data_IF_426478321602
#
_entry.id   IF_426478321602
#
_cell.length_a   1.000
_cell.length_b   1.000
_cell.length_c   1.000
_cell.angle_alpha   90.00
_cell.angle_beta   90.00
_cell.angle_gamma   90.00
#
_symmetry.space_group_name_H-M   'P 1'
#
loop_
_entity.id
_entity.type
_entity.pdbx_description
1 polymer ?
#
# COMPACT_ATOMS: atom_id res chain seq x y z
N UNK A 1 34.83 16.77 69.44
CA UNK A 1 35.21 15.57 70.90
C UNK A 1 34.50 14.18 69.70
N UNK A 2 35.99 14.18 70.14
CA UNK A 2 36.05 12.76 71.45
C UNK A 2 35.12 11.44 71.28
N UNK A 3 35.74 10.41 70.67
CA UNK A 3 36.45 9.44 71.52
C UNK A 3 35.41 8.81 71.75
N UNK A 4 35.60 6.95 72.22
CA UNK A 4 36.64 6.48 72.30
C UNK A 4 36.91 4.78 71.80
N UNK A 5 37.14 3.77 71.33
CA UNK A 5 38.03 2.77 72.05
C UNK A 5 37.38 1.87 72.70
N UNK A 6 37.32 0.59 72.67
CA UNK A 6 38.71 -0.56 72.45
C UNK A 6 38.40 -1.63 72.71
N UNK A 7 38.80 -2.83 72.69
CA UNK A 7 39.44 -3.71 72.71
C UNK A 7 38.62 -4.89 73.39
N UNK A 8 39.00 -6.09 72.58
CA UNK A 8 40.34 -6.84 72.54
C UNK A 8 40.35 -8.51 72.71
N UNK A 9 41.10 -9.15 72.04
CA UNK A 9 41.14 -10.11 71.46
C UNK A 9 41.08 -11.55 72.35
N UNK A 10 41.52 -13.10 72.13
CA UNK A 10 41.29 -14.29 71.88
C UNK A 10 40.95 -15.45 72.94
N UNK A 11 40.92 -16.35 72.41
CA UNK A 11 41.41 -17.19 71.49
C UNK A 11 40.38 -18.86 71.49
N UNK A 12 40.31 -19.62 71.04
CA UNK A 12 41.19 -20.94 71.15
C UNK A 12 40.05 -22.59 70.09
N UNK A 13 41.19 -23.07 69.91
CA UNK A 13 41.47 -23.92 68.82
C UNK A 13 40.24 -25.19 69.36
N UNK A 14 39.34 -25.66 68.52
CA UNK A 14 39.54 -27.32 68.36
C UNK A 14 39.57 -27.44 67.16
N UNK A 15 40.03 -28.56 66.91
CA UNK A 15 40.67 -29.60 65.74
C UNK A 15 39.04 -30.51 65.98
N UNK A 16 38.20 -30.59 64.93
CA UNK A 16 37.24 -31.39 64.42
C UNK A 16 37.83 -32.27 63.31
N UNK A 17 37.99 -33.67 63.01
CA UNK A 17 38.33 -34.59 62.22
C UNK A 17 37.27 -34.61 60.85
N UNK A 18 38.14 -34.55 59.53
CA UNK A 18 37.67 -34.60 58.51
C UNK A 18 36.67 -36.05 58.16
N UNK A 19 35.76 -36.28 58.12
CA UNK A 19 35.06 -36.97 57.53
C UNK A 19 34.92 -36.58 55.78
N UNK A 20 35.33 -37.70 54.72
CA UNK A 20 35.37 -37.19 53.70
C UNK A 20 33.74 -38.20 53.04
N UNK A 21 32.98 -37.38 52.54
CA UNK A 21 32.01 -37.82 51.93
C UNK A 21 32.18 -37.90 50.43
N UNK A 22 32.43 -39.04 50.20
CA UNK A 22 32.12 -39.19 48.34
C UNK A 22 30.63 -38.64 48.12
N UNK A 23 30.43 -38.00 47.36
CA UNK A 23 29.37 -37.60 47.01
C UNK A 23 29.90 -37.97 45.52
N UNK A 24 28.67 -39.53 44.77
CA UNK A 24 28.27 -39.94 43.27
C UNK A 24 27.74 -38.59 43.07
N UNK A 25 28.41 -37.81 41.71
CA UNK A 25 27.93 -37.17 41.20
C UNK A 25 27.39 -37.93 40.10
N UNK A 26 26.08 -38.03 39.88
CA UNK A 26 25.26 -38.76 38.84
C UNK A 26 25.12 -37.67 38.09
N UNK A 27 25.89 -37.62 36.64
CA UNK A 27 25.60 -37.17 35.18
C UNK A 27 24.09 -37.50 34.57
N UNK A 28 23.42 -36.82 35.10
CA UNK A 28 22.37 -36.94 34.54
C UNK A 28 21.87 -36.49 32.70
N UNK A 29 21.85 -36.92 31.88
CA UNK A 29 22.29 -36.74 30.52
C UNK A 29 21.45 -35.41 30.35
N UNK A 30 21.87 -34.14 29.80
CA UNK A 30 21.37 -33.00 29.29
C UNK A 30 20.72 -33.33 27.86
N UNK A 31 19.01 -34.04 28.14
CA UNK A 31 18.45 -33.32 26.98
C UNK A 31 19.00 -32.51 26.65
N UNK A 32 19.19 -32.43 24.94
CA UNK A 32 19.44 -30.92 24.19
C UNK A 32 17.98 -30.27 23.81
N UNK A 33 17.82 -29.73 24.49
CA UNK A 33 16.32 -28.66 23.61
C UNK A 33 16.62 -29.03 22.21
N UNK A 34 15.12 -29.09 21.68
CA UNK A 34 15.22 -29.06 20.07
C UNK A 34 14.99 -27.53 19.30
N UNK A 35 15.51 -27.60 19.01
CA UNK A 35 16.02 -26.43 17.92
C UNK A 35 14.66 -25.41 18.07
N UNK A 36 14.95 -24.50 18.18
CA UNK A 36 13.70 -22.91 18.21
C UNK A 36 13.15 -23.30 16.45
N UNK A 37 11.70 -23.75 16.41
CA UNK A 37 11.76 -23.55 14.85
C UNK A 37 11.51 -22.16 14.75
N UNK A 38 12.25 -21.43 14.37
CA UNK A 38 12.46 -20.37 13.58
C UNK A 38 11.03 -20.26 12.69
N UNK A 39 10.15 -19.04 13.65
CA UNK A 39 9.38 -18.83 13.14
C UNK A 39 9.11 -18.55 11.61
N UNK A 40 8.74 -19.00 10.47
CA UNK A 40 8.94 -18.62 9.24
C UNK A 40 8.06 -17.32 9.35
N UNK A 41 8.57 -16.30 9.19
CA UNK A 41 7.53 -14.90 9.01
C UNK A 41 6.95 -15.16 7.51
N UNK A 42 5.55 -14.94 7.63
CA UNK A 42 4.67 -15.64 6.44
C UNK A 42 4.73 -13.88 5.66
N UNK A 43 4.94 -13.93 4.07
CA UNK A 43 5.27 -13.34 3.27
C UNK A 43 3.98 -12.22 3.02
N UNK A 44 3.93 -10.84 3.16
CA UNK A 44 2.92 -10.21 3.31
C UNK A 44 2.04 -10.01 2.57
N UNK A 45 2.61 -9.88 0.79
CA UNK A 45 1.66 -10.47 -0.47
C UNK A 45 1.05 -11.48 -0.55
N UNK A 46 1.73 -12.64 0.42
CA UNK A 46 1.09 -13.87 -0.30
C UNK A 46 -0.50 -14.10 1.32
N UNK A 47 0.06 -13.74 2.58
CA UNK A 47 -1.11 -13.34 3.33
C UNK A 47 -1.86 -12.64 2.81
N UNK A 48 -1.98 -11.41 2.41
CA UNK A 48 -3.13 -10.52 1.83
C UNK A 48 -3.39 -11.02 0.67
N UNK A 49 -2.84 -12.02 -0.34
CA UNK A 49 -3.23 -12.47 -1.29
C UNK A 49 -4.97 -13.76 -1.07
N UNK A 50 -4.01 -14.60 0.09
CA UNK A 50 -4.76 -15.02 0.50
C UNK A 50 -6.34 -14.38 1.27
N UNK A 51 -6.29 -13.50 2.11
CA UNK A 51 -7.47 -12.53 2.80
C UNK A 51 -8.56 -12.48 1.08
N UNK A 52 -7.69 -11.49 0.26
CA UNK A 52 -8.46 -11.34 -0.71
C UNK A 52 -9.47 -12.64 -1.58
N UNK A 53 -8.48 -13.50 -1.56
CA UNK A 53 -9.04 -14.83 -2.16
C UNK A 53 -10.35 -15.72 -0.91
N UNK A 54 -10.15 -15.60 0.33
CA UNK A 54 -11.50 -15.99 1.46
C UNK A 54 -12.12 -14.80 0.96
N UNK A 55 -12.33 -13.63 0.50
CA UNK A 55 -13.10 -12.61 0.41
C UNK A 55 -14.13 -12.85 -0.78
N UNK A 56 -13.72 -13.93 -1.61
CA UNK A 56 -14.63 -14.58 -2.89
C UNK A 56 -15.09 -15.33 -2.49
N UNK A 57 -15.28 -15.70 -1.35
CA UNK A 57 -16.40 -16.54 -1.15
C UNK A 57 -17.71 -16.56 -0.94
N UNK A 58 -18.90 -17.06 -1.48
CA UNK A 58 -20.17 -16.42 -0.89
C UNK A 58 -20.50 -16.46 0.53
N UNK A 59 -19.72 -16.02 1.32
CA UNK A 59 -20.18 -15.83 3.13
C UNK A 59 -20.96 -15.63 3.30
N UNK A 60 -21.62 -15.40 4.04
CA UNK A 60 -22.57 -14.57 4.90
C UNK A 60 -21.61 -12.99 5.05
N UNK A 61 -22.28 -12.18 5.28
CA UNK A 61 -21.39 -10.98 5.22
C UNK A 61 -21.42 -10.63 7.09
N UNK A 62 -19.73 -10.27 7.12
CA UNK A 62 -19.84 -10.07 8.44
C UNK A 62 -20.67 -9.36 9.65
N UNK A 63 -21.33 -9.87 10.36
CA UNK A 63 -21.97 -9.18 11.48
C UNK A 63 -21.57 -7.79 11.61
N UNK A 64 -20.04 -7.28 11.51
CA UNK A 64 -19.46 -6.09 11.86
C UNK A 64 -18.36 -5.82 10.67
N UNK A 65 -18.47 -4.63 10.30
CA UNK A 65 -17.30 -4.06 9.00
C UNK A 65 -16.78 -3.17 10.03
N UNK A 66 -15.36 -2.78 9.15
CA UNK A 66 -14.56 -1.55 9.52
C UNK A 66 -14.12 -0.94 7.92
N UNK A 67 -14.58 0.37 7.57
CA UNK A 67 -15.65 0.84 8.10
C UNK A 67 -16.93 0.28 8.24
N UNK A 68 -18.32 0.77 9.38
CA UNK A 68 -19.30 0.29 8.73
C UNK A 68 -19.91 -0.11 7.31
N UNK A 69 -21.35 -0.33 6.91
CA UNK A 69 -21.81 0.18 5.46
C UNK A 69 -22.37 0.93 5.45
N UNK A 70 -22.86 1.64 6.28
CA UNK A 70 -23.56 3.62 6.58
C UNK A 70 -22.34 4.11 6.43
N UNK A 71 -21.01 3.94 7.50
CA UNK A 71 -20.21 4.98 7.19
C UNK A 71 -19.39 4.87 5.84
N UNK A 72 -19.08 4.16 5.60
CA UNK A 72 -17.84 3.38 4.08
C UNK A 72 -18.00 4.47 3.28
N UNK A 73 -19.18 5.24 2.56
CA UNK A 73 -19.64 5.64 1.73
C UNK A 73 -18.69 7.41 1.49
N UNK A 74 -18.33 7.87 3.01
CA UNK A 74 -18.37 8.93 3.48
C UNK A 74 -16.53 8.85 3.72
N UNK A 75 -15.85 7.79 4.07
CA UNK A 75 -15.05 7.48 3.96
C UNK A 75 -13.59 7.13 3.46
N UNK A 76 -13.87 8.66 3.18
CA UNK A 76 -12.81 9.02 2.27
C UNK A 76 -11.31 9.59 3.30
N UNK A 77 -9.79 9.11 2.48
CA UNK A 77 -8.51 9.65 2.97
C UNK A 77 -8.60 11.42 2.99
N UNK A 78 -8.75 11.80 4.21
CA UNK A 78 -8.91 13.27 4.21
C UNK A 78 -7.65 13.40 4.61
N UNK A 79 -6.63 14.69 4.33
CA UNK A 79 -5.55 15.31 4.39
C UNK A 79 -5.39 16.59 4.66
N UNK A 80 -6.82 17.34 5.12
CA UNK A 80 -6.88 18.40 5.34
C UNK A 80 -6.46 19.38 4.64
N UNK A 81 -5.29 20.34 5.39
CA UNK A 81 -4.62 21.66 4.74
C UNK A 81 -3.24 20.53 3.57
N UNK A 82 -3.02 19.29 4.04
CA UNK A 82 -1.77 19.08 3.63
C UNK A 82 -2.43 18.56 2.05
N UNK A 83 -3.59 18.75 1.74
CA UNK A 83 -4.20 17.94 0.10
C UNK A 83 -4.33 19.44 -0.48
N UNK A 84 -4.12 19.88 -1.59
CA UNK A 84 -4.38 21.06 -2.48
C UNK A 84 -6.35 21.60 -2.97
N UNK A 85 -6.46 20.50 -2.38
CA UNK A 85 -8.04 20.37 -2.48
C UNK A 85 -8.88 21.79 -3.05
N UNK A 86 -9.48 22.58 -3.44
CA UNK A 86 -9.67 23.94 -3.94
C UNK A 86 -8.57 24.85 -3.65
N UNK A 87 -7.54 24.92 -3.78
CA UNK A 87 -6.83 25.11 -3.48
C UNK A 87 -5.66 25.29 -4.75
N UNK A 88 -4.48 26.50 -4.50
CA UNK A 88 -3.40 26.06 -5.36
C UNK A 88 -2.10 25.75 -4.67
N UNK A 89 -2.11 25.40 -3.48
CA UNK A 89 -1.03 25.12 -2.58
C UNK A 89 -1.27 24.66 -1.51
N UNK A 90 -0.93 23.57 -0.54
CA UNK A 90 -1.28 22.77 0.44
C UNK A 90 -0.42 22.94 1.47
N UNK A 91 -0.22 22.48 2.42
CA UNK A 91 0.69 22.57 3.43
C UNK A 91 1.76 21.48 3.09
N UNK A 92 2.88 21.58 3.42
CA UNK A 92 3.95 20.43 3.16
C UNK A 92 4.26 19.41 4.52
N UNK A 93 3.19 18.45 4.89
CA UNK A 93 3.19 17.49 5.61
C UNK A 93 3.86 16.39 5.85
N UNK A 94 4.85 15.90 6.99
CA UNK A 94 5.27 14.54 6.88
C UNK A 94 4.61 13.71 7.59
N UNK A 95 3.69 12.67 6.94
CA UNK A 95 3.24 11.81 7.37
C UNK A 95 4.19 10.64 7.81
N UNK A 96 5.31 10.17 7.69
CA UNK A 96 6.08 9.14 7.64
C UNK A 96 7.01 9.54 9.29
N UNK A 97 8.26 8.71 9.26
CA UNK A 97 9.12 9.28 10.23
C UNK A 97 9.65 10.74 10.61
N UNK A 98 9.75 11.61 11.20
CA UNK A 98 10.28 13.26 11.07
C UNK A 98 11.63 12.96 11.47
N UNK A 99 12.36 11.65 12.19
CA UNK A 99 13.63 11.71 11.82
C UNK A 99 14.49 10.67 10.42
N UNK A 100 13.29 10.78 9.98
CA UNK A 100 13.79 10.28 8.83
C UNK A 100 14.60 10.92 7.86
N UNK A 101 15.70 9.79 7.04
CA UNK A 101 16.90 10.61 6.21
C UNK A 101 16.55 9.84 5.16
N UNK A 102 15.71 9.27 4.26
CA UNK A 102 15.03 9.20 2.97
C UNK A 102 13.56 9.86 2.85
N UNK A 103 13.45 10.06 2.15
CA UNK A 103 12.34 10.96 1.66
C UNK A 103 11.63 10.36 0.62
N UNK A 104 10.00 10.16 0.53
CA UNK A 104 9.35 9.54 -0.34
C UNK A 104 7.93 10.60 -0.58
N UNK A 105 8.12 10.75 -1.64
CA UNK A 105 6.86 11.75 -1.89
C UNK A 105 5.70 10.82 -2.57
N UNK A 106 4.20 11.58 -2.37
CA UNK A 106 3.00 10.87 -3.18
C UNK A 106 2.97 12.10 -4.04
N UNK A 107 2.54 11.68 -5.26
CA UNK A 107 1.95 12.32 -5.83
C UNK A 107 0.92 12.24 -7.00
N UNK A 108 -0.06 13.40 -7.35
CA UNK A 108 -1.27 12.60 -7.94
C UNK A 108 -2.59 13.12 -7.55
N UNK A 109 -3.50 12.31 -7.79
CA UNK A 109 -4.94 12.96 -7.31
C UNK A 109 -5.31 12.68 -6.68
N UNK A 110 -6.68 12.03 -6.22
CA UNK A 110 -7.55 11.25 -4.54
C UNK A 110 -7.06 9.76 -4.78
N UNK A 111 -6.89 8.93 -6.21
CA UNK A 111 -6.39 8.11 -6.42
C UNK A 111 -4.72 7.77 -6.37
N UNK A 112 -3.86 9.14 -5.66
CA UNK A 112 -2.99 8.69 -4.92
C UNK A 112 -2.39 9.38 -3.61
N UNK A 113 -3.77 9.99 -3.22
CA UNK A 113 -4.07 10.31 -1.60
C UNK A 113 -4.50 8.95 -1.11
N UNK A 114 -5.47 8.46 -1.76
CA UNK A 114 -5.55 6.94 -1.10
C UNK A 114 -4.57 6.11 -0.42
N UNK A 115 -3.50 6.20 -0.96
CA UNK A 115 -2.21 5.38 -0.84
C UNK A 115 -1.57 6.04 0.85
N UNK A 116 -1.96 7.08 1.04
CA UNK A 116 -0.92 7.87 2.29
C UNK A 116 -1.01 7.20 3.32
N UNK A 117 -2.25 6.23 3.78
CA UNK A 117 -2.21 5.67 4.76
C UNK A 117 -1.30 4.11 4.93
N UNK A 118 -1.50 3.64 4.14
CA UNK A 118 -0.39 2.46 3.47
C UNK A 118 1.22 3.03 3.37
N UNK A 119 1.13 4.09 3.11
CA UNK A 119 2.76 4.33 2.85
C UNK A 119 2.74 4.79 4.11
N UNK A 120 2.33 5.60 4.81
CA UNK A 120 2.52 6.22 6.14
C UNK A 120 3.01 5.70 6.98
N UNK A 121 2.54 4.00 7.60
CA UNK A 121 2.44 2.94 7.81
C UNK A 121 4.13 2.35 7.82
N UNK A 122 4.11 2.14 6.33
CA UNK A 122 5.58 1.71 5.78
C UNK A 122 7.11 2.29 6.28
N UNK A 123 6.24 4.01 5.46
CA UNK A 123 7.59 5.31 6.30
C UNK A 123 7.99 5.42 7.13
N UNK A 124 7.19 5.12 8.43
CA UNK A 124 7.42 5.12 9.54
C UNK A 124 8.12 3.63 9.80
N UNK A 125 8.36 2.90 9.57
CA UNK A 125 8.94 1.50 9.97
C UNK A 125 10.00 1.36 9.33
N UNK A 126 10.67 2.31 8.15
CA UNK A 126 11.53 2.10 7.39
C UNK A 126 12.28 3.40 7.63
N UNK A 127 12.16 4.18 8.70
CA UNK A 127 12.32 5.76 9.19
C UNK A 127 13.02 6.68 7.88
N UNK A 128 11.60 6.58 6.70
CA UNK A 128 11.64 7.24 6.00
C UNK A 128 10.70 8.50 6.65
N UNK A 129 10.59 9.51 5.27
CA UNK A 129 9.70 10.94 5.18
C UNK A 129 9.04 10.56 4.32
N UNK A 130 7.45 11.46 4.38
CA UNK A 130 6.54 11.17 3.46
C UNK A 130 5.95 12.27 3.28
N UNK A 131 6.17 12.54 2.11
CA UNK A 131 5.12 13.98 1.61
C UNK A 131 4.30 13.94 0.94
N UNK A 132 2.94 13.92 1.43
CA UNK A 132 1.64 14.05 -0.17
C UNK A 132 1.82 15.36 -1.05
N UNK A 133 2.11 15.53 -2.19
CA UNK A 133 1.97 16.22 -2.68
C UNK A 133 0.71 16.00 -3.82
N UNK A 134 -0.23 16.52 -3.66
CA UNK A 134 -1.83 15.93 -4.12
C UNK A 134 -3.14 16.91 -4.22
N UNK A 135 -3.85 17.28 -5.31
CA UNK A 135 -4.89 17.64 -5.62
C UNK A 135 -5.67 16.87 -6.36
N UNK A 136 -6.78 16.93 -5.48
CA UNK A 136 -8.26 15.71 -5.82
C UNK A 136 -8.45 16.49 -7.32
N UNK A 137 -9.03 15.97 -7.97
CA UNK A 137 -9.87 15.94 -9.28
C UNK A 137 -9.32 16.67 -10.26
N UNK A 138 -7.37 16.55 -10.04
CA UNK A 138 -6.99 16.80 -11.41
C UNK A 138 -5.93 15.49 -11.79
N UNK A 139 -5.96 15.04 -12.98
CA UNK A 139 -5.46 13.88 -13.58
C UNK A 139 -4.30 14.33 -14.04
N UNK A 140 -3.51 13.64 -15.23
CA UNK A 140 -1.89 13.65 -15.98
C UNK A 140 -2.67 15.05 -17.14
N UNK A 141 -4.09 14.95 -17.90
CA UNK A 141 -4.12 15.28 -18.74
C UNK A 141 -4.57 17.05 -18.73
N UNK A 142 -4.96 16.80 -17.44
CA UNK A 142 -4.75 18.60 -16.62
C UNK A 142 -3.87 18.87 -16.00
N UNK A 143 -2.46 18.24 -15.78
CA UNK A 143 -1.62 18.95 -14.98
C UNK A 143 -0.53 19.73 -16.41
N UNK A 144 -0.93 18.83 -17.97
CA UNK A 144 0.10 19.72 -18.54
C UNK A 144 -0.68 20.18 -19.80
N UNK A 145 -1.86 20.82 -19.35
CA UNK A 145 -2.81 20.97 -20.40
C UNK A 145 -3.03 20.65 -21.78
N UNK A 146 -2.97 19.69 -21.96
CA UNK A 146 -2.95 18.33 -22.85
C UNK A 146 -4.27 18.70 -23.06
N UNK A 147 -5.16 18.96 -22.96
CA UNK A 147 -6.85 19.17 -22.99
C UNK A 147 -6.45 20.52 -22.35
N UNK A 148 -6.69 21.75 -23.67
CA UNK A 148 -7.03 22.98 -23.15
C UNK A 148 -8.49 22.90 -22.20
N UNK A 149 -8.78 24.16 -21.46
CA UNK A 149 -10.20 24.50 -20.66
C UNK A 149 -10.22 23.64 -19.47
N UNK A 150 -9.76 22.22 -20.17
CA UNK A 150 -10.32 20.90 -18.92
C UNK A 150 -9.61 21.30 -17.34
N UNK A 151 -10.89 21.29 -16.52
CA UNK A 151 -11.15 21.23 -14.93
C UNK A 151 -10.16 23.35 -14.66
N UNK A 152 -11.07 24.13 -15.35
CA UNK A 152 -10.49 25.50 -15.13
C UNK A 152 -10.40 26.31 -14.33
N UNK A 153 -11.93 25.27 -13.64
CA UNK A 153 -12.37 25.73 -12.27
C UNK A 153 -11.28 25.20 -11.01
N UNK A 154 -10.80 24.20 -11.19
CA UNK A 154 -9.43 23.59 -10.67
C UNK A 154 -8.23 24.00 -9.96
N UNK A 155 -7.80 24.67 -11.62
CA UNK A 155 -6.55 25.17 -11.88
C UNK A 155 -5.70 24.45 -11.62
N UNK A 156 -5.84 23.30 -12.22
CA UNK A 156 -4.82 22.27 -11.79
C UNK A 156 -3.17 22.10 -12.73
N UNK A 157 -2.89 22.60 -13.34
CA UNK A 157 -1.92 23.10 -14.34
C UNK A 157 -1.34 24.43 -13.31
N UNK A 158 -1.69 25.35 -13.25
CA UNK A 158 -1.34 26.41 -11.92
C UNK A 158 -0.76 25.30 -10.35
N UNK A 159 -1.55 24.81 -10.31
CA UNK A 159 -1.32 23.58 -9.00
C UNK A 159 -0.11 22.70 -9.20
N UNK A 160 0.13 22.26 -10.46
CA UNK A 160 0.76 21.35 -11.15
C UNK A 160 2.73 22.02 -11.29
N UNK A 161 2.16 23.45 -11.40
CA UNK A 161 3.71 24.42 -11.45
C UNK A 161 4.15 24.09 -10.51
N UNK A 162 3.39 24.77 -8.98
CA UNK A 162 3.92 24.63 -7.88
C UNK A 162 4.66 23.64 -7.18
N UNK A 163 3.43 22.07 -7.55
CA UNK A 163 4.07 20.91 -6.95
C UNK A 163 5.44 20.62 -7.50
N UNK A 164 5.56 20.96 -8.89
CA UNK A 164 7.21 20.84 -9.34
C UNK A 164 8.04 21.42 -8.56
N UNK A 165 8.33 22.50 -8.16
CA UNK A 165 8.82 23.26 -7.25
C UNK A 165 9.16 22.68 -6.04
N UNK A 166 8.09 22.20 -5.28
CA UNK A 166 7.90 21.38 -3.86
C UNK A 166 8.28 19.63 -4.34
N UNK A 167 8.56 19.37 -5.55
CA UNK A 167 8.98 17.97 -5.46
C UNK A 167 10.79 17.84 -5.45
N UNK A 168 10.68 18.79 -6.31
CA UNK A 168 12.29 19.79 -6.79
C UNK A 168 13.09 20.22 -5.29
N UNK A 169 12.09 20.62 -4.37
CA UNK A 169 12.60 21.06 -3.01
C UNK A 169 13.05 20.10 -1.90
N UNK A 170 12.26 18.95 -2.37
CA UNK A 170 12.22 17.59 -1.59
C UNK A 170 13.13 16.63 -2.09
N UNK A 171 13.40 16.68 -2.94
CA UNK A 171 14.64 16.06 -3.20
C UNK A 171 14.27 14.33 -3.38
N UNK A 172 13.13 14.05 -3.64
CA UNK A 172 13.05 12.51 -2.85
C UNK A 172 13.80 11.48 -3.35
N UNK A 173 13.97 10.32 -2.47
CA UNK A 173 14.75 9.26 -2.81
C UNK A 173 13.36 8.41 -3.96
N UNK A 174 12.15 8.30 -3.36
CA UNK A 174 11.48 7.57 -4.05
C UNK A 174 10.54 8.50 -4.42
N UNK A 175 9.48 8.90 -5.91
CA UNK A 175 8.41 9.90 -6.34
C UNK A 175 7.86 8.34 -6.65
N UNK A 176 6.68 8.58 -6.15
CA UNK A 176 5.04 7.11 -6.53
C UNK A 176 3.82 8.20 -6.78
N UNK A 177 3.59 8.02 -8.00
CA UNK A 177 2.94 8.51 -8.72
C UNK A 177 1.74 7.58 -9.25
N UNK A 178 0.34 8.11 -8.65
CA UNK A 178 -0.68 7.77 -8.80
C UNK A 178 -1.99 8.42 -9.35
N UNK A 179 -3.15 8.20 -10.73
CA UNK A 179 -4.17 9.30 -11.05
C UNK A 179 -5.24 8.44 -11.71
N UNK A 180 -6.26 8.78 -11.18
CA UNK A 180 -7.51 8.53 -11.95
C UNK A 180 -7.13 9.48 -13.13
N UNK A 181 -7.73 8.45 -14.37
CA UNK A 181 -7.91 9.43 -15.81
C UNK A 181 -9.22 9.69 -16.08
N UNK A 182 -9.23 10.68 -16.72
CA UNK A 182 -11.04 11.17 -17.12
C UNK A 182 -11.03 11.01 -18.70
N UNK A 183 -9.80 11.29 -19.41
CA UNK A 183 -10.30 11.63 -20.93
C UNK A 183 -9.16 10.23 -21.75
N UNK A 184 -9.33 10.15 -22.91
CA UNK A 184 -8.60 9.30 -23.89
C UNK A 184 -7.23 9.90 -24.08
N UNK A 185 -6.78 10.90 -23.55
CA UNK A 185 -5.61 11.72 -23.72
C UNK A 185 -4.78 11.30 -22.75
N UNK A 186 -5.07 11.24 -21.26
CA UNK A 186 -4.32 10.59 -20.06
C UNK A 186 -3.10 10.04 -20.67
N UNK A 187 -3.05 9.39 -20.76
CA UNK A 187 -1.41 8.68 -21.60
C UNK A 187 -0.65 9.39 -22.29
N UNK A 188 -0.81 10.35 -22.78
CA UNK A 188 -0.20 11.34 -23.28
C UNK A 188 -0.04 12.52 -21.98
N UNK A 189 -0.13 12.78 -21.38
CA UNK A 189 -0.41 13.73 -20.10
C UNK A 189 0.42 13.15 -19.34
N UNK A 190 0.16 11.31 -19.07
CA UNK A 190 1.16 10.73 -18.12
C UNK A 190 2.88 10.69 -18.57
N UNK A 191 2.92 10.71 -19.91
CA UNK A 191 4.36 10.42 -20.32
C UNK A 191 4.91 12.23 -20.43
N UNK A 192 3.89 12.87 -20.18
CA UNK A 192 4.55 14.71 -20.11
C UNK A 192 4.75 14.46 -18.88
N UNK A 193 4.28 13.80 -17.95
CA UNK A 193 4.40 14.53 -16.31
C UNK A 193 5.67 13.38 -16.07
N UNK A 194 5.51 12.23 -16.51
CA UNK A 194 7.08 11.26 -15.62
C UNK A 194 7.95 12.39 -16.60
N UNK A 195 8.31 12.56 -17.42
CA UNK A 195 9.26 13.03 -18.44
C UNK A 195 9.86 14.49 -17.65
N UNK A 196 8.82 15.25 -16.84
CA UNK A 196 9.19 16.33 -15.98
C UNK A 196 9.62 16.23 -14.54
N UNK A 197 9.05 14.96 -13.90
CA UNK A 197 9.56 14.62 -12.84
C UNK A 197 10.16 13.40 -12.71
N UNK A 198 10.36 12.42 -13.40
CA UNK A 198 11.20 11.90 -13.41
C UNK A 198 13.38 12.60 -13.11
N UNK A 199 13.50 13.46 -13.97
CA UNK A 199 14.54 14.18 -13.47
C UNK A 199 15.13 14.74 -11.45
N UNK A 200 13.93 14.51 -11.11
CA UNK A 200 13.79 14.99 -9.91
C UNK A 200 13.81 14.41 -8.25
N UNK A 201 14.00 12.96 -9.02
CA UNK A 201 13.95 11.92 -8.29
C UNK A 201 15.04 10.79 -8.37
N UNK A 202 15.28 9.64 -7.27
CA UNK A 202 16.73 8.77 -7.59
C UNK A 202 15.40 7.48 -8.13
N UNK A 203 14.35 7.63 -7.72
CA UNK A 203 13.78 6.35 -8.27
C UNK A 203 11.99 7.23 -8.47
N UNK A 204 11.59 6.44 -9.91
CA UNK A 204 9.82 6.66 -10.02
C UNK A 204 9.19 5.71 -9.90
N UNK A 205 8.31 5.64 -9.22
CA UNK A 205 7.07 4.36 -9.34
C UNK A 205 6.07 4.88 -9.80
N UNK A 206 5.41 4.16 -10.62
CA UNK A 206 3.96 4.50 -11.20
C UNK A 206 3.00 3.65 -10.87
N UNK A 207 1.90 3.95 -10.29
CA UNK A 207 0.81 2.75 -9.66
C UNK A 207 -0.16 3.01 -10.79
N UNK A 208 -0.77 1.50 -11.41
CA UNK A 208 -1.75 1.58 -11.86
C UNK A 208 -2.78 2.14 -10.82
N UNK A 209 -4.29 2.57 -11.73
CA UNK A 209 -5.65 2.69 -10.93
C UNK A 209 -5.96 1.74 -10.47
N UNK A 210 -6.47 1.77 -9.03
CA UNK A 210 -7.75 1.34 -8.38
C UNK A 210 -8.92 0.08 -9.55
N UNK A 211 -8.67 -0.87 -8.78
CA UNK A 211 -10.15 -1.64 -9.61
C UNK A 211 -11.66 -0.95 -9.42
N UNK A 212 -12.45 -0.79 -10.02
CA UNK A 212 -13.53 -0.61 -9.16
C UNK A 212 -14.42 -1.65 -8.78
N UNK A 213 -14.68 -1.24 -7.41
CA UNK A 213 -15.52 -2.45 -6.53
C UNK A 213 -16.47 -1.66 -6.12
N UNK A 214 -17.79 -2.00 -6.54
CA UNK A 214 -19.32 -2.02 -6.15
C UNK A 214 -18.88 -1.09 -4.67
N UNK A 215 -19.99 0.01 -4.40
CA UNK A 215 -19.51 0.95 -3.07
C UNK A 215 -20.54 -0.41 -1.98
N UNK A 216 -20.38 -0.16 -1.09
CA UNK A 216 -21.25 -1.25 -0.50
C UNK A 216 -22.86 -0.43 0.37
N UNK A 217 -23.00 0.40 0.21
CA UNK A 217 -24.27 0.78 0.14
C UNK A 217 -25.12 0.37 -1.52
N UNK A 218 -24.24 -0.02 -2.31
CA UNK A 218 -25.06 -0.51 -3.33
C UNK A 218 -25.71 -1.80 -4.08
N UNK A 219 -24.97 -2.37 -2.96
CA UNK A 219 -25.02 -4.10 -2.52
C UNK A 219 -25.33 -4.63 -1.38
N UNK A 220 -24.79 -4.30 -0.20
CA UNK A 220 -25.22 -5.36 1.12
C UNK A 220 -26.22 -4.52 1.85
N UNK A 221 -27.15 -3.20 1.00
CA UNK A 221 -28.74 -2.97 1.72
C UNK A 221 -29.74 -4.18 1.02
N UNK A 222 -29.33 -5.01 0.29
CA UNK A 222 -30.13 -6.05 -0.35
C UNK A 222 -30.49 -7.18 1.24
N UNK A 223 -31.40 -7.53 1.32
CA UNK A 223 -32.19 -8.43 1.87
C UNK A 223 -31.45 -9.71 1.62
N UNK A 224 -30.55 -10.64 2.37
CA UNK A 224 -29.91 -11.73 2.11
C UNK A 224 -28.60 -11.29 1.18
N UNK A 225 -28.12 -9.93 1.44
CA UNK A 225 -26.86 -9.85 0.72
C UNK A 225 -25.28 -11.06 1.21
N UNK A 226 -24.77 -11.84 0.47
CA UNK A 226 -24.04 -12.57 0.81
C UNK A 226 -22.21 -11.48 0.25
N UNK A 227 -21.24 -11.65 0.85
CA UNK A 227 -19.54 -11.30 0.18
C UNK A 227 -20.24 -11.90 -1.77
N UNK A 228 -20.53 -12.81 -1.98
CA UNK A 228 -20.38 -12.88 -3.27
C UNK A 228 -21.80 -12.57 -3.92
N UNK A 229 -22.63 -11.27 -3.57
CA UNK A 229 -23.68 -10.27 -4.13
C UNK A 229 -23.01 -9.31 -4.44
N UNK A 230 -21.87 -8.92 -4.08
CA UNK A 230 -20.85 -8.02 -4.39
C UNK A 230 -19.39 -7.67 -4.77
N UNK A 231 -19.19 -8.98 -5.40
CA UNK A 231 -18.30 -9.71 -6.13
C UNK A 231 -18.57 -9.20 -7.36
N UNK A 232 -17.44 -8.77 -7.49
CA UNK A 232 -16.85 -8.40 -9.29
C UNK A 232 -15.92 -8.51 -10.12
N UNK A 233 -15.81 -8.44 -11.06
CA UNK A 233 -14.44 -8.77 -12.06
C UNK A 233 -14.16 -7.77 -12.71
N UNK A 234 -12.83 -7.87 -13.25
CA UNK A 234 -12.14 -6.34 -13.78
C UNK A 234 -12.80 -6.37 -15.05
N UNK A 235 -12.95 -4.70 -14.99
CA UNK A 235 -13.67 -4.41 -16.33
C UNK A 235 -12.97 -4.79 -17.70
N UNK A 236 -12.76 -5.53 -18.73
CA UNK A 236 -11.65 -4.91 -19.86
C UNK A 236 -11.73 -3.86 -20.38
N UNK A 237 -12.24 -2.75 -20.24
CA UNK A 237 -12.13 -1.08 -20.60
C UNK A 237 -10.55 -1.06 -19.71
N UNK A 238 -10.84 -1.37 -18.10
CA UNK A 238 -9.36 -1.43 -17.24
C UNK A 238 -8.80 -1.57 -17.17
N UNK A 239 -8.22 -3.10 -17.44
CA UNK A 239 -7.19 -4.24 -17.96
C UNK A 239 -6.74 -3.16 -19.04
N UNK A 240 -7.85 -3.37 -20.14
CA UNK A 240 -6.95 -2.42 -21.31
C UNK A 240 -6.00 -1.12 -20.76
N UNK A 241 -6.65 -0.23 -19.58
CA UNK A 241 -6.36 0.79 -18.92
C UNK A 241 -4.67 0.66 -18.45
N UNK A 242 -4.71 -0.68 -17.60
CA UNK A 242 -3.58 -1.07 -16.83
C UNK A 242 -2.28 -1.41 -18.06
N UNK A 243 -2.54 -1.92 -18.93
CA UNK A 243 -1.81 -2.59 -20.38
C UNK A 243 -1.03 -1.34 -20.50
N UNK A 244 -1.99 -0.17 -20.96
CA UNK A 244 -1.39 0.98 -21.89
C UNK A 244 -0.53 2.10 -20.66
N UNK A 245 -0.75 2.02 -19.33
CA UNK A 245 0.41 2.75 -18.14
C UNK A 245 1.59 1.81 -18.24
N UNK A 246 1.32 0.39 -18.36
CA UNK A 246 2.53 -0.37 -17.94
C UNK A 246 3.57 -0.18 -19.04
N UNK A 247 3.00 -0.05 -20.32
CA UNK A 247 3.69 -0.10 -21.74
C UNK A 247 4.14 1.78 -21.42
N UNK A 248 3.52 2.62 -20.52
CA UNK A 248 4.26 4.12 -20.55
C UNK A 248 5.14 3.90 -19.64
N UNK A 249 4.77 3.05 -18.73
CA UNK A 249 6.29 2.97 -17.80
C UNK A 249 7.49 2.62 -18.17
N UNK A 250 7.38 1.10 -18.87
CA UNK A 250 8.49 1.03 -19.92
C UNK A 250 9.42 1.55 -20.73
N UNK A 251 8.46 2.77 -21.59
CA UNK A 251 8.80 3.40 -22.32
C UNK A 251 9.49 5.25 -21.85
N UNK A 252 9.19 4.86 -21.03
CA UNK A 252 9.89 5.87 -19.74
C UNK A 252 11.12 5.79 -18.88
N UNK A 253 10.88 4.50 -18.59
CA UNK A 253 11.87 3.96 -17.97
C UNK A 253 11.91 4.15 -16.39
N UNK A 254 10.67 3.64 -16.03
CA UNK A 254 9.94 4.11 -14.62
C UNK A 254 9.49 2.80 -13.99
N UNK A 255 9.85 2.30 -12.97
CA UNK A 255 9.05 1.03 -12.23
C UNK A 255 7.27 1.41 -12.25
N UNK A 256 6.95 0.05 -12.70
CA UNK A 256 5.33 -0.01 -12.56
C UNK A 256 4.80 -0.86 -11.19
N UNK A 257 4.04 -0.52 -10.59
CA UNK A 257 3.20 -1.20 -9.02
C UNK A 257 1.89 -1.47 -10.00
N UNK A 258 1.19 -2.78 -10.39
CA UNK A 258 0.36 -3.02 -10.53
C UNK A 258 -0.02 -2.79 -8.84
N UNK A 259 -1.02 -2.45 -8.39
CA UNK A 259 -2.06 -2.63 -7.14
C UNK A 259 -3.07 -3.29 -7.07
N UNK A 260 -3.50 -3.96 -8.67
CA UNK A 260 -4.56 -4.83 -8.69
C UNK A 260 -4.54 -6.16 -7.45
N UNK A 261 -3.52 -6.73 -7.42
CA UNK A 261 -3.43 -7.85 -6.12
C UNK A 261 -3.38 -7.42 -5.11
N UNK A 262 -3.60 -5.99 -4.68
CA UNK A 262 -3.93 -5.71 -3.36
C UNK A 262 -5.29 -5.66 -3.19
N UNK A 263 -6.02 -6.11 -4.32
CA UNK A 263 -7.77 -5.48 -4.07
C UNK A 263 -8.25 -6.70 -4.35
N UNK A 264 -7.61 -7.32 -5.37
CA UNK A 264 -8.36 -8.85 -6.53
C UNK A 264 -7.32 -9.92 -6.92
N UNK A 265 -7.61 -10.63 -6.82
CA UNK A 265 -7.54 -12.04 -7.61
C UNK A 265 -7.70 -12.76 -8.71
N UNK A 266 -7.14 -13.50 -9.30
CA UNK A 266 -7.75 -13.79 -10.90
C UNK A 266 -8.76 -12.88 -11.76
N UNK A 267 -8.81 -11.54 -10.89
CA UNK A 267 -9.77 -10.46 -11.74
C UNK A 267 -10.89 -10.61 -10.90
N UNK A 268 -11.08 -11.08 -10.15
CA UNK A 268 -12.18 -11.10 -9.47
C UNK A 268 -11.81 -9.97 -7.81
N UNK A 269 -13.25 -8.84 -7.33
CA UNK A 269 -12.90 -8.12 -6.61
C UNK A 269 -13.94 -8.15 -5.51
N UNK A 270 -13.52 -8.74 -4.18
CA UNK A 270 -14.39 -8.60 -2.94
C UNK A 270 -14.70 -6.91 -2.76
N UNK A 271 -15.91 -7.38 -1.88
CA UNK A 271 -16.36 -5.62 -1.55
C UNK A 271 -15.98 -5.74 0.10
N UNK A 272 -15.61 -6.49 0.86
CA UNK A 272 -15.12 -7.39 1.89
C UNK A 272 -14.04 -7.86 1.95
N UNK A 273 -12.47 -7.81 2.53
CA UNK A 273 -11.57 -8.63 2.80
C UNK A 273 -11.29 -8.11 4.18
N UNK A 274 -11.35 -9.33 5.05
CA UNK A 274 -10.68 -9.56 6.23
C UNK A 274 -11.12 -8.69 7.16
N UNK A 275 -12.74 -8.57 6.88
CA UNK A 275 -13.96 -7.65 7.51
C UNK A 275 -13.66 -6.12 7.11
N UNK A 276 -12.78 -5.64 6.53
CA UNK A 276 -13.06 -4.54 6.10
C UNK A 276 -13.15 -4.03 4.63
N UNK A 277 -14.15 -3.20 5.08
CA UNK A 277 -14.36 -2.60 3.29
C UNK A 277 -13.59 -1.88 2.68
N UNK A 278 -13.30 -2.64 1.67
CA UNK A 278 -11.87 -1.63 0.56
C UNK A 278 -11.63 -0.82 0.08
N UNK A 279 -12.86 -0.24 -0.48
CA UNK A 279 -13.37 0.66 -1.67
C UNK A 279 -14.97 1.68 -0.95
N UNK A 280 -14.11 2.97 -0.77
CA UNK A 280 -15.98 3.57 -0.33
C UNK A 280 -17.40 4.14 -1.43
N UNK A 281 -16.65 4.42 -2.16
CA UNK A 281 -17.35 4.68 -3.83
C UNK A 281 -17.47 4.00 -4.87
N UNK A 282 -16.55 2.41 -4.74
CA UNK A 282 -16.15 2.11 -5.65
C UNK A 282 -15.04 2.22 -6.80
N UNK A 283 -14.51 3.48 -6.03
CA UNK A 283 -13.00 3.77 -6.27
C UNK A 283 -11.42 4.08 -5.60
N UNK A 284 -12.45 5.04 -4.65
CA UNK A 284 -11.07 5.63 -3.51
C UNK A 284 -11.25 4.35 -2.61
N UNK A 285 -10.19 3.97 -2.12
CA UNK A 285 -9.76 3.15 -1.48
C UNK A 285 -9.84 3.49 0.10
N UNK A 286 -10.39 2.94 1.06
CA UNK A 286 -10.40 3.57 2.68
C UNK A 286 -9.69 3.36 2.89
N UNK A 287 -9.44 4.79 4.51
CA UNK A 287 -8.20 4.82 5.06
C UNK A 287 -7.73 3.50 6.05
N UNK A 288 -8.68 2.78 6.12
CA UNK A 288 -8.54 1.38 6.81
C UNK A 288 -8.32 0.82 6.38
N UNK A 289 -8.59 0.29 5.02
CA UNK A 289 -8.20 -0.90 3.72
C UNK A 289 -6.72 -0.60 3.59
N UNK A 290 -6.37 0.61 3.18
CA UNK A 290 -5.21 1.44 2.86
C UNK A 290 -3.83 1.13 3.83
N UNK A 291 -4.18 1.02 4.86
CA UNK A 291 -3.34 0.99 6.38
C UNK A 291 -3.31 -0.88 6.24
N UNK A 292 -4.03 -1.42 6.32
CA UNK A 292 -4.06 -2.94 6.23
C UNK A 292 -3.33 -3.35 5.38
N UNK A 293 -3.12 -2.99 3.62
CA UNK A 293 -2.78 -3.27 3.02
C UNK A 293 -0.97 -2.96 3.01
N UNK A 294 -0.67 -1.96 4.11
CA UNK A 294 0.61 -1.58 4.47
C UNK A 294 1.83 -2.05 4.21
N UNK A 295 1.69 -3.53 4.74
CA UNK A 295 3.25 -4.39 4.91
C UNK A 295 3.40 -4.99 3.52
N UNK A 296 1.99 -5.12 2.61
CA UNK A 296 2.10 -5.52 1.68
C UNK A 296 2.30 -4.68 0.54
N UNK A 297 1.97 -3.43 0.38
CA UNK A 297 2.17 -2.56 -0.06
C UNK A 297 3.75 -2.15 -0.30
N UNK A 298 4.38 -2.07 0.86
CA UNK A 298 5.73 -2.13 1.25
C UNK A 298 6.62 -2.99 0.51
N UNK A 299 6.30 -4.08 0.74
CA UNK A 299 6.74 -5.45 -0.10
C UNK A 299 7.05 -5.10 -1.59
N UNK A 300 5.62 -4.68 -1.79
CA UNK A 300 5.38 -4.49 -3.34
C UNK A 300 5.92 -3.48 -3.96
N UNK A 301 6.28 -2.24 -3.40
CA UNK A 301 6.93 -0.99 -3.86
C UNK A 301 8.47 -1.05 -3.95
N UNK A 302 8.52 -1.69 -2.66
CA UNK A 302 10.11 -2.30 -1.70
C UNK A 302 11.02 -1.10 -1.78
N UNK A 303 10.36 0.02 -0.59
CA UNK A 303 11.10 1.34 -0.88
C UNK A 303 12.48 0.88 0.07
N UNK A 304 12.70 0.12 0.35
CA UNK A 304 14.20 -0.29 1.08
C UNK A 304 15.22 -0.68 0.12
N UNK A 305 14.83 -1.26 -1.54
CA UNK A 305 15.21 -1.62 -2.16
C UNK A 305 16.33 -2.78 -2.04
N UNK A 306 15.74 -3.92 -0.87
CA UNK A 306 15.91 -4.97 -0.41
C UNK A 306 15.84 -6.43 -0.91
N UNK A 307 14.45 -5.68 -1.72
CA UNK A 307 14.13 -7.53 -2.21
C UNK A 307 14.32 -7.43 -4.09
N UNK A 308 14.29 -8.05 -4.43
CA UNK A 308 13.73 -8.48 -5.79
C UNK A 308 12.23 -8.68 -6.11
N UNK A 309 11.91 -7.62 -6.78
CA UNK A 309 10.77 -8.68 -6.92
C UNK A 309 10.33 -8.97 -8.36
N UNK A 310 10.02 -9.69 -8.53
CA UNK A 310 9.05 -10.46 -9.70
C UNK A 310 8.64 -9.83 -10.38
N UNK A 311 8.79 -9.21 -11.12
CA UNK A 311 7.99 -8.47 -12.22
C UNK A 311 6.54 -9.65 -12.80
N UNK A 312 5.99 -9.48 -12.00
CA UNK A 312 4.75 -10.49 -12.40
C UNK A 312 4.05 -9.66 -13.06
N UNK A 313 4.59 -10.43 -14.50
CA UNK A 313 3.70 -10.32 -15.73
C UNK A 313 2.33 -11.00 -16.21
N UNK A 314 1.50 -9.44 -16.17
CA UNK A 314 0.07 -9.70 -16.27
C UNK A 314 -0.28 -10.56 -17.60
N UNK A 315 -0.82 -12.16 -17.52
CA UNK A 315 -0.64 -12.74 -19.07
C UNK A 315 -1.66 -11.93 -19.63
N UNK A 316 -1.41 -11.84 -20.60
CA UNK A 316 -2.11 -11.34 -21.77
C UNK A 316 -2.36 -12.50 -22.78
N UNK A 317 -4.09 -11.82 -22.57
CA UNK A 317 -5.49 -13.06 -22.76
C UNK A 317 -4.99 -13.36 -24.41
N UNK A 318 -4.61 -14.74 -24.56
CA UNK A 318 -4.73 -14.65 -26.14
C UNK A 318 -5.40 -14.44 -26.71
N UNK A 319 -5.25 -14.02 -28.32
CA UNK A 319 -6.62 -13.71 -29.09
C UNK A 319 -6.83 -15.20 -29.23
N UNK A 320 -8.69 -15.35 -28.74
CA UNK A 320 -9.59 -16.60 -28.70
C UNK A 320 -9.74 -16.19 -30.27
N UNK A 321 -8.97 -17.26 -31.52
CA UNK A 321 -9.23 -17.46 -32.78
C UNK A 321 -10.91 -18.46 -32.68
N UNK A 322 -11.91 -17.16 -32.57
CA UNK A 322 -12.91 -18.00 -33.01
C UNK A 322 -13.33 -18.18 -34.30
N UNK A 323 -13.20 -19.20 -34.92
CA UNK A 323 -13.36 -19.80 -36.42
C UNK A 323 -15.10 -19.96 -36.08
N UNK A 324 -15.81 -18.65 -36.71
CA UNK A 324 -16.99 -18.23 -36.79
C UNK A 324 -17.10 -19.23 -38.67
N UNK A 325 -17.50 -20.44 -38.54
CA UNK A 325 -18.27 -21.47 -39.95
C UNK A 325 -19.75 -20.63 -40.00
N UNK A 326 -19.88 -19.93 -40.96
CA UNK A 326 -21.22 -19.69 -41.44
C UNK A 326 -21.47 -20.23 -42.60
N UNK A 327 -22.47 -20.78 -42.69
CA UNK A 327 -22.88 -21.86 -43.13
C UNK A 327 -23.83 -21.14 -43.83
N UNK A 328 -24.15 -20.23 -44.71
CA UNK A 328 -25.31 -19.91 -45.38
C UNK A 328 -25.53 -20.79 -46.63
N UNK A 329 -27.37 -21.28 -46.36
CA UNK A 329 -28.04 -21.83 -47.04
C UNK A 329 -28.26 -21.01 -48.34
N UNK A 330 -27.93 -21.61 -49.49
CA UNK A 330 -28.64 -21.34 -51.03
C UNK A 330 -29.77 -21.44 -51.09
N UNK A 331 -30.71 -21.02 -51.66
CA UNK A 331 -32.25 -21.56 -52.18
C UNK A 331 -32.56 -22.55 -53.07
#
# INVERSE_FOLDING_TARGET
MLADRKHSHPPRHAARTALWALALVTLAPMAAAPPASGAVVANPLAVLAQAVADGEQNDPLPATTTPTVADALHDHVNLGRCSAFRRLRSAICNYGDPNGTKTVVVFGNSHSAMWVPALAVAAKADHWKLYPVVKESCGYDTYTDVVPGLNAANQCSSWYGWAKTVIARLHPDVLVMGSYTKTNRWALGERITIAQLRPLTQRFVLLSDSPWIPAPSQCFLYPNATQGTCLRHESPRRIATQVKTHAVAIAMHVQYLDITPLLCDEGQCPSVIDGIIPTADGSHVTPQYSAFVASAFDEAINLTGGHTIAIVSVPVPSPSTSTSTSTVPVP
#
